data_IF_087176870331
#
_entry.id   IF_087176870331
#
_cell.length_a   1.000
_cell.length_b   1.000
_cell.length_c   1.000
_cell.angle_alpha   90.00
_cell.angle_beta   90.00
_cell.angle_gamma   90.00
#
_symmetry.space_group_name_H-M   'P 1'
#
loop_
_entity.id
_entity.type
_entity.pdbx_description
1 polymer ?
#
# COMPACT_ATOMS: atom_id res chain seq x y z
N UNK A 1 -28.54 -39.04 -3.12
CA UNK A 1 -29.77 -39.91 -2.69
C UNK A 1 -29.80 -39.94 -1.21
N UNK A 2 -30.63 -39.37 -0.19
CA UNK A 2 -30.78 -40.26 1.20
C UNK A 2 -29.69 -40.01 1.93
N UNK A 3 -29.63 -38.96 2.77
CA UNK A 3 -29.35 -39.61 4.39
C UNK A 3 -30.37 -40.00 5.43
N UNK A 4 -30.04 -41.16 5.56
CA UNK A 4 -31.51 -41.85 7.37
C UNK A 4 -30.73 -41.94 8.71
N UNK A 5 -30.82 -41.38 9.21
CA UNK A 5 -31.23 -41.56 10.56
C UNK A 5 -30.36 -42.47 11.15
N UNK A 6 -29.75 -42.19 12.42
CA UNK A 6 -29.55 -42.84 14.37
C UNK A 6 -30.51 -41.62 14.91
N UNK A 7 -31.68 -42.13 14.78
CA UNK A 7 -32.63 -41.66 16.09
C UNK A 7 -32.03 -42.85 17.41
N UNK A 8 -31.42 -42.26 18.72
CA UNK A 8 -31.26 -42.58 19.90
C UNK A 8 -32.41 -42.62 20.64
N UNK A 9 -33.29 -43.63 20.80
CA UNK A 9 -34.36 -43.82 21.90
C UNK A 9 -34.49 -43.15 22.87
N UNK A 10 -35.23 -42.14 23.54
CA UNK A 10 -35.34 -41.51 24.55
C UNK A 10 -36.73 -41.77 25.10
N UNK A 11 -37.11 -43.12 26.00
CA UNK A 11 -37.98 -43.06 27.01
C UNK A 11 -37.96 -43.14 28.39
N UNK A 12 -38.36 -42.99 29.14
CA UNK A 12 -38.55 -43.07 31.12
C UNK A 12 -37.21 -42.79 31.57
N UNK A 13 -36.78 -41.26 31.91
CA UNK A 13 -36.94 -41.17 33.28
C UNK A 13 -37.02 -39.38 33.15
N UNK A 14 -38.29 -39.06 34.04
CA UNK A 14 -38.55 -37.32 34.05
C UNK A 14 -37.65 -36.50 35.01
N UNK A 15 -36.16 -36.01 33.86
CA UNK A 15 -35.14 -35.20 34.18
C UNK A 15 -35.39 -34.23 32.46
N UNK A 16 -35.71 -32.97 33.32
CA UNK A 16 -35.45 -31.68 32.58
C UNK A 16 -34.35 -31.65 31.53
N UNK A 17 -34.99 -32.05 30.44
CA UNK A 17 -33.26 -31.92 29.31
C UNK A 17 -33.03 -30.67 29.29
N UNK A 18 -32.05 -29.98 30.16
CA UNK A 18 -31.40 -28.66 29.66
C UNK A 18 -30.25 -28.44 28.70
N UNK A 19 -31.18 -28.12 28.12
CA UNK A 19 -30.46 -27.50 26.30
C UNK A 19 -28.95 -26.95 26.95
N UNK A 20 -28.39 -27.10 27.29
CA UNK A 20 -27.39 -26.97 27.34
C UNK A 20 -26.57 -26.34 26.02
N UNK A 21 -27.36 -24.88 25.45
CA UNK A 21 -26.83 -24.25 24.62
C UNK A 21 -25.09 -24.00 24.67
N UNK A 22 -24.53 -24.72 24.48
CA UNK A 22 -23.08 -23.91 24.35
C UNK A 22 -22.83 -22.67 23.52
N UNK A 23 -22.52 -21.73 25.13
CA UNK A 23 -22.03 -20.35 24.97
C UNK A 23 -21.08 -20.28 23.64
N UNK A 24 -21.45 -19.92 22.60
CA UNK A 24 -20.56 -20.28 21.64
C UNK A 24 -19.22 -18.86 22.10
N UNK A 25 -17.89 -19.29 22.42
CA UNK A 25 -17.41 -18.24 22.69
C UNK A 25 -16.95 -17.29 22.23
N UNK A 26 -17.41 -15.81 22.61
CA UNK A 26 -17.25 -15.18 21.82
C UNK A 26 -15.45 -14.74 21.06
N UNK A 27 -15.85 -14.44 19.79
CA UNK A 27 -14.44 -14.53 19.13
C UNK A 27 -13.95 -13.46 18.62
N UNK A 28 -14.56 -11.84 19.44
CA UNK A 28 -13.61 -10.70 20.13
C UNK A 28 -13.19 -10.60 21.41
N UNK A 29 -11.18 -10.37 20.77
CA UNK A 29 -10.83 -10.21 21.95
C UNK A 29 -10.61 -9.27 22.59
N UNK A 30 -10.05 -7.98 21.77
CA UNK A 30 -10.65 -6.77 22.06
C UNK A 30 -10.83 -5.80 20.87
N UNK A 31 -11.44 -4.67 21.37
CA UNK A 31 -11.63 -3.66 20.21
C UNK A 31 -10.08 -2.42 20.78
N UNK A 32 -9.93 -1.31 19.76
CA UNK A 32 -9.81 -0.41 19.85
C UNK A 32 -9.41 0.65 18.83
N UNK A 33 -9.63 2.29 19.46
CA UNK A 33 -9.56 3.29 18.34
C UNK A 33 -8.41 3.27 17.58
N UNK A 34 -7.99 3.28 16.51
CA UNK A 34 -7.03 3.53 15.83
C UNK A 34 -6.61 4.83 15.35
N UNK A 35 -7.62 5.86 15.12
CA UNK A 35 -7.80 7.18 14.55
C UNK A 35 -8.81 7.49 14.99
N UNK A 36 -8.76 8.75 15.54
CA UNK A 36 -7.81 9.73 16.38
C UNK A 36 -7.05 8.42 17.52
N UNK A 37 -5.99 8.79 17.41
CA UNK A 37 -5.09 8.73 19.42
C UNK A 37 -5.06 9.18 19.51
N UNK A 38 -5.27 9.03 21.26
CA UNK A 38 -5.30 9.93 22.53
C UNK A 38 -3.79 11.07 22.23
N UNK A 39 -4.32 12.45 22.38
CA UNK A 39 -3.71 13.43 22.16
C UNK A 39 -4.22 13.60 20.75
N UNK A 40 -4.31 13.32 19.74
CA UNK A 40 -4.44 13.69 18.44
C UNK A 40 -5.13 15.17 17.92
N UNK A 41 -4.76 16.04 17.33
CA UNK A 41 -5.27 16.95 16.63
C UNK A 41 -5.80 16.67 15.44
N UNK A 42 -6.79 16.81 15.10
CA UNK A 42 -7.97 16.81 13.82
C UNK A 42 -8.92 17.58 13.50
N UNK A 43 -9.34 17.42 12.07
CA UNK A 43 -10.20 18.00 11.25
C UNK A 43 -11.67 17.35 11.18
N UNK A 44 -12.35 18.05 10.34
CA UNK A 44 -13.71 17.68 9.72
C UNK A 44 -13.51 17.23 8.41
N UNK A 45 -14.51 16.17 7.54
CA UNK A 45 -15.18 15.98 8.50
C UNK A 45 -13.74 14.11 9.09
N UNK A 46 -14.45 14.06 10.33
CA UNK A 46 -13.84 12.88 11.48
C UNK A 46 -13.89 11.85 11.14
N UNK A 47 -13.46 11.17 10.76
CA UNK A 47 -13.52 9.72 10.22
C UNK A 47 -12.93 8.74 11.58
N UNK A 48 -13.18 8.07 12.39
CA UNK A 48 -12.95 6.93 13.04
C UNK A 48 -12.42 5.82 12.55
N UNK A 49 -11.07 5.03 13.15
CA UNK A 49 -10.77 3.92 12.27
C UNK A 49 -10.57 3.00 13.94
N UNK A 50 -10.59 1.90 13.61
CA UNK A 50 -10.72 0.74 14.93
C UNK A 50 -9.95 -0.64 14.41
N UNK A 51 -9.61 -1.11 15.20
CA UNK A 51 -8.92 -2.47 15.25
C UNK A 51 -9.62 -3.40 15.95
N UNK A 52 -10.19 -4.44 15.41
CA UNK A 52 -11.17 -5.56 16.00
C UNK A 52 -9.97 -6.62 16.44
N UNK A 53 -9.36 -7.03 17.02
CA UNK A 53 -9.14 -8.11 17.63
C UNK A 53 -9.56 -9.21 17.51
N UNK A 54 -9.59 -10.42 16.81
CA UNK A 54 -10.09 -11.39 17.33
C UNK A 54 -9.20 -13.03 18.11
N UNK A 55 -10.13 -13.70 18.75
CA UNK A 55 -9.39 -14.64 19.62
C UNK A 55 -8.33 -15.55 18.42
N UNK A 56 -8.82 -15.69 17.35
CA UNK A 56 -7.71 -16.33 16.46
C UNK A 56 -8.22 -16.24 15.08
N UNK A 57 -7.50 -16.64 14.14
CA UNK A 57 -7.84 -16.22 12.50
C UNK A 57 -9.05 -17.41 12.12
N UNK A 58 -9.22 -18.57 13.06
CA UNK A 58 -10.60 -19.26 12.54
C UNK A 58 -11.87 -19.06 12.83
N UNK A 59 -11.62 -17.84 13.69
CA UNK A 59 -12.96 -17.71 14.32
C UNK A 59 -13.64 -16.58 13.38
N UNK A 60 -12.95 -15.97 12.06
CA UNK A 60 -14.23 -15.03 11.14
C UNK A 60 -14.74 -15.39 11.00
N UNK A 61 -15.52 -16.44 10.38
CA UNK A 61 -16.50 -16.79 10.34
C UNK A 61 -17.97 -16.62 11.19
N UNK A 62 -17.29 -17.23 12.18
CA UNK A 62 -18.11 -17.13 13.91
C UNK A 62 -18.41 -15.92 13.93
N UNK A 63 -17.43 -14.54 14.16
CA UNK A 63 -17.67 -13.21 14.40
C UNK A 63 -18.38 -12.57 12.93
N UNK A 64 -18.34 -12.84 11.81
CA UNK A 64 -19.15 -12.55 10.70
C UNK A 64 -20.28 -13.37 10.77
N UNK A 65 -20.89 -14.26 11.32
CA UNK A 65 -22.14 -14.97 12.01
C UNK A 65 -22.77 -14.25 13.09
N UNK A 66 -22.00 -13.92 14.06
CA UNK A 66 -22.49 -13.48 15.49
C UNK A 66 -22.62 -12.16 15.75
N UNK A 67 -21.80 -11.30 14.65
CA UNK A 67 -21.91 -9.86 14.99
C UNK A 67 -22.35 -8.86 13.91
N UNK A 68 -23.40 -9.82 13.11
CA UNK A 68 -23.69 -9.27 11.66
C UNK A 68 -24.10 -8.34 11.89
N UNK A 69 -25.22 -8.13 13.09
CA UNK A 69 -26.46 -7.57 13.32
C UNK A 69 -26.07 -6.59 14.17
N UNK A 70 -24.50 -6.51 14.68
CA UNK A 70 -24.00 -5.54 15.75
C UNK A 70 -23.51 -4.37 15.12
N UNK A 71 -24.03 -3.44 15.94
CA UNK A 71 -23.07 -1.77 15.63
C UNK A 71 -22.20 -1.54 16.56
N UNK A 72 -21.31 -0.77 15.78
CA UNK A 72 -20.20 -0.42 16.33
C UNK A 72 -20.22 1.45 16.67
N UNK A 73 -20.43 1.36 17.88
CA UNK A 73 -20.70 3.01 17.89
C UNK A 73 -19.66 3.99 18.83
N UNK A 74 -19.49 5.10 18.33
CA UNK A 74 -18.42 6.27 18.98
C UNK A 74 -19.68 7.24 19.78
N UNK A 75 -19.17 6.94 21.31
CA UNK A 75 -19.90 8.04 22.04
C UNK A 75 -18.66 9.27 22.07
N UNK A 76 -19.06 9.92 21.95
CA UNK A 76 -18.21 11.96 21.96
C UNK A 76 -18.81 12.32 22.71
N UNK A 77 -18.30 12.39 24.16
CA UNK A 77 -18.33 13.43 25.26
C UNK A 77 -19.17 14.72 25.04
N UNK A 78 -20.78 14.88 25.63
CA UNK A 78 -21.23 15.74 25.54
C UNK A 78 -21.95 16.29 23.91
N UNK A 79 -21.19 15.29 23.06
CA UNK A 79 -22.20 15.95 21.57
C UNK A 79 -23.24 14.57 21.35
N UNK A 80 -22.90 13.31 21.69
CA UNK A 80 -23.26 12.46 20.99
C UNK A 80 -22.99 11.00 20.89
N UNK A 81 -24.03 9.61 20.38
CA UNK A 81 -23.46 8.30 20.26
C UNK A 81 -23.84 8.71 18.92
N UNK A 82 -22.87 8.49 17.75
CA UNK A 82 -22.70 7.78 16.26
C UNK A 82 -22.41 6.39 16.21
N UNK A 83 -23.33 5.53 15.17
CA UNK A 83 -23.22 4.33 15.03
C UNK A 83 -23.00 3.81 13.87
N UNK A 84 -22.70 3.05 13.45
CA UNK A 84 -22.63 2.06 12.06
C UNK A 84 -22.46 0.82 12.38
N UNK A 85 -22.78 -0.51 11.03
CA UNK A 85 -23.04 -2.10 11.39
C UNK A 85 -21.19 -2.04 11.43
N UNK A 86 -21.07 -2.80 11.99
CA UNK A 86 -19.66 -3.57 12.63
C UNK A 86 -19.00 -3.79 11.44
N UNK A 87 -19.79 -4.74 10.24
CA UNK A 87 -19.55 -5.05 9.00
C UNK A 87 -18.97 -4.14 8.51
N UNK A 88 -17.96 -3.52 8.21
CA UNK A 88 -17.38 -2.24 7.63
C UNK A 88 -18.04 -0.87 7.75
N UNK A 89 -18.15 -1.05 9.21
CA UNK A 89 -18.18 0.25 9.77
C UNK A 89 -17.45 1.47 9.63
N UNK A 90 -18.09 2.82 9.29
CA UNK A 90 -17.78 3.78 8.95
C UNK A 90 -18.07 4.64 10.05
N UNK A 91 -17.94 5.29 10.91
CA UNK A 91 -18.13 6.24 11.98
C UNK A 91 -17.71 7.46 11.70
N UNK A 92 -18.37 8.61 10.94
CA UNK A 92 -17.61 9.87 10.40
C UNK A 92 -18.35 11.02 11.18
N UNK A 93 -17.80 11.30 11.93
CA UNK A 93 -18.21 13.16 12.94
C UNK A 93 -18.16 14.06 11.44
N UNK A 94 -19.28 14.69 11.54
CA UNK A 94 -19.47 15.84 9.75
C UNK A 94 -19.50 16.83 10.63
N UNK A 95 -19.58 17.11 11.45
CA UNK A 95 -20.19 18.06 12.23
C UNK A 95 -19.13 18.52 13.99
N UNK A 96 -18.37 19.32 14.40
CA UNK A 96 -17.74 19.79 15.58
C UNK A 96 -17.27 20.83 15.63
N UNK A 97 -17.50 21.67 16.68
CA UNK A 97 -16.58 22.92 17.20
C UNK A 97 -15.25 22.68 17.02
N UNK A 98 -14.54 23.80 16.95
CA UNK A 98 -13.17 23.80 17.80
C UNK A 98 -13.16 23.45 19.13
N UNK A 99 -12.28 22.47 19.44
CA UNK A 99 -12.15 22.49 20.66
C UNK A 99 -11.78 21.06 21.32
N UNK A 100 -11.39 20.61 22.40
CA UNK A 100 -10.80 19.33 23.02
C UNK A 100 -12.40 18.18 23.43
N UNK A 101 -12.02 17.30 23.05
CA UNK A 101 -13.27 16.34 23.31
C UNK A 101 -12.62 14.60 23.90
N UNK A 102 -13.42 13.90 24.30
CA UNK A 102 -12.84 13.09 24.73
C UNK A 102 -14.36 11.88 23.95
N UNK A 103 -13.48 10.46 23.59
CA UNK A 103 -13.93 9.49 23.04
C UNK A 103 -13.94 8.27 23.50
N UNK A 104 -15.14 7.21 23.14
CA UNK A 104 -15.09 6.15 23.53
C UNK A 104 -16.04 5.21 22.68
N UNK A 105 -15.49 3.71 22.22
CA UNK A 105 -16.41 3.27 21.24
C UNK A 105 -16.63 1.52 22.13
N UNK A 106 -17.88 1.21 21.88
CA UNK A 106 -18.70 0.21 21.92
C UNK A 106 -19.00 -0.40 20.73
N UNK A 107 -19.59 -2.05 21.60
CA UNK A 107 -20.24 -2.81 20.39
C UNK A 107 -21.71 -3.11 21.03
N UNK A 108 -22.72 -2.55 20.37
CA UNK A 108 -23.88 -2.85 20.44
C UNK A 108 -25.19 -3.39 19.70
N UNK A 109 -26.04 -4.24 20.42
CA UNK A 109 -27.22 -4.69 19.46
C UNK A 109 -27.96 -3.81 18.60
N UNK A 110 -28.49 -4.35 17.15
CA UNK A 110 -29.24 -3.09 16.65
C UNK A 110 -30.24 -2.13 16.87
N UNK A 111 -30.62 -3.05 17.73
CA UNK A 111 -31.61 -2.19 18.66
C UNK A 111 -31.20 -0.98 19.91
N UNK A 112 -29.67 -0.94 19.97
CA UNK A 112 -29.23 -0.12 20.78
C UNK A 112 -29.22 -0.80 22.31
N UNK A 113 -29.76 -2.24 22.47
CA UNK A 113 -29.53 -2.83 23.85
C UNK A 113 -28.58 -3.51 24.23
N UNK A 114 -27.67 -2.67 25.51
CA UNK A 114 -26.55 -3.68 25.70
C UNK A 114 -24.83 -2.89 25.28
N UNK A 115 -24.48 -2.66 26.49
CA UNK A 115 -22.85 -2.60 25.43
C UNK A 115 -22.17 -3.74 25.95
N UNK A 116 -21.24 -4.25 24.82
CA UNK A 116 -20.26 -5.37 24.45
C UNK A 116 -19.06 -4.56 23.98
N UNK A 117 -17.95 -5.01 24.49
CA UNK A 117 -16.75 -4.89 24.32
C UNK A 117 -16.30 -3.13 24.42
N UNK A 118 -15.47 -2.48 25.13
CA UNK A 118 -15.93 -0.91 25.51
C UNK A 118 -14.31 -0.49 25.34
N UNK A 119 -13.30 0.29 24.56
CA UNK A 119 -12.84 0.87 24.42
C UNK A 119 -11.86 1.54 25.55
N UNK A 120 -10.82 1.79 26.00
CA UNK A 120 -10.11 3.34 26.84
C UNK A 120 -10.38 4.18 26.47
N UNK A 121 -10.96 5.80 27.20
CA UNK A 121 -11.35 6.32 26.58
C UNK A 121 -10.19 7.45 26.00
N UNK A 122 -10.26 8.04 24.86
CA UNK A 122 -9.34 8.86 24.60
C UNK A 122 -9.93 9.89 24.43
N UNK A 123 -9.10 11.03 24.16
CA UNK A 123 -8.83 12.60 23.96
C UNK A 123 -8.76 13.23 22.58
N UNK A 124 -8.81 14.22 22.03
CA UNK A 124 -8.38 15.13 20.67
C UNK A 124 -9.16 16.05 20.72
N UNK A 125 -8.12 16.69 20.02
CA UNK A 125 -8.65 18.69 19.63
C UNK A 125 -8.96 18.38 18.79
N UNK A 126 -10.57 18.83 18.11
CA UNK A 126 -11.28 19.47 16.72
C UNK A 126 -10.49 20.82 16.27
N UNK A 127 -9.96 21.56 15.24
CA UNK A 127 -9.33 22.29 14.81
C UNK A 127 -9.85 22.36 13.57
N UNK A 128 -10.10 23.79 12.70
CA UNK A 128 -10.35 24.23 11.44
C UNK A 128 -9.07 23.54 10.53
N UNK A 129 -9.42 23.49 9.38
CA UNK A 129 -8.40 22.95 8.69
C UNK A 129 -6.97 23.59 8.28
N UNK A 130 -7.43 25.14 8.40
CA UNK A 130 -6.12 26.09 8.04
C UNK A 130 -4.93 25.83 9.28
N UNK A 131 -5.48 25.70 10.73
CA UNK A 131 -4.88 25.41 11.89
C UNK A 131 -4.34 23.79 12.05
N UNK A 132 -5.15 23.16 11.26
CA UNK A 132 -4.78 21.14 10.99
C UNK A 132 -3.67 21.28 10.03
N UNK A 133 -3.60 22.05 8.90
CA UNK A 133 -2.70 21.70 8.03
C UNK A 133 -1.39 22.95 8.33
N UNK A 134 -1.32 24.05 9.23
CA UNK A 134 -0.22 24.15 10.10
C UNK A 134 -0.04 23.18 11.03
N UNK A 135 -0.67 22.73 11.71
CA UNK A 135 -0.26 21.70 12.26
C UNK A 135 1.15 20.56 12.07
N UNK A 136 -0.07 19.74 11.09
CA UNK A 136 0.61 19.10 10.11
C UNK A 136 2.04 19.32 9.82
N UNK A 137 2.34 20.81 8.90
CA UNK A 137 2.91 21.28 8.25
C UNK A 137 4.43 21.35 9.24
N UNK A 138 3.57 21.47 10.94
CA UNK A 138 4.85 21.87 11.77
C UNK A 138 5.40 20.38 12.61
N UNK A 139 4.67 19.60 12.64
CA UNK A 139 4.61 17.91 13.07
C UNK A 139 5.54 17.55 11.69
N UNK A 140 5.89 17.52 10.85
CA UNK A 140 6.58 16.93 9.83
C UNK A 140 7.67 17.34 9.63
N UNK A 141 8.17 19.22 9.61
CA UNK A 141 9.31 19.82 10.01
C UNK A 141 9.84 19.30 11.06
N UNK A 142 9.48 19.18 12.61
CA UNK A 142 9.92 19.08 13.39
C UNK A 142 10.30 17.49 14.04
N UNK A 143 9.72 16.48 13.15
CA UNK A 143 10.23 14.89 13.02
C UNK A 143 11.10 15.11 12.00
N UNK A 144 11.57 15.99 11.02
CA UNK A 144 12.33 16.07 10.05
C UNK A 144 13.85 15.93 10.78
N UNK A 145 13.74 17.68 11.45
CA UNK A 145 14.65 18.13 12.41
C UNK A 145 15.64 17.21 13.52
N UNK A 146 13.93 16.33 14.19
CA UNK A 146 14.59 15.45 15.40
C UNK A 146 15.61 14.44 14.81
N UNK A 147 15.09 13.52 13.23
CA UNK A 147 15.41 12.65 13.13
C UNK A 147 16.64 12.70 11.97
N UNK A 148 17.37 13.73 11.70
CA UNK A 148 18.07 14.38 10.93
C UNK A 148 17.47 13.85 9.42
N UNK A 149 16.42 13.77 9.26
CA UNK A 149 16.04 13.67 7.79
C UNK A 149 16.22 14.35 6.65
N UNK A 150 16.81 14.31 5.17
CA UNK A 150 16.94 15.62 4.39
C UNK A 150 15.72 16.21 3.94
N UNK A 151 15.94 17.65 3.17
CA UNK A 151 14.79 17.97 2.73
C UNK A 151 14.11 17.15 1.42
N UNK A 152 12.76 16.78 1.16
CA UNK A 152 12.41 16.78 -0.34
C UNK A 152 12.37 17.70 -1.23
N UNK A 153 13.57 17.55 -2.12
CA UNK A 153 13.45 18.48 -3.19
C UNK A 153 12.96 17.23 -4.39
N UNK A 154 12.91 18.27 -5.37
CA UNK A 154 12.46 17.80 -7.01
C UNK A 154 13.76 17.74 -7.37
N UNK A 155 13.64 17.15 -8.93
CA UNK A 155 14.51 17.15 -9.95
C UNK A 155 15.07 18.15 -10.22
N UNK A 156 14.88 19.17 -10.33
CA UNK A 156 15.15 20.08 -10.83
C UNK A 156 16.20 21.54 -9.94
N UNK A 157 15.42 21.14 -8.43
CA UNK A 157 16.48 21.39 -7.16
C UNK A 157 17.90 20.83 -7.35
N UNK A 158 17.25 19.45 -7.23
CA UNK A 158 18.61 17.97 -7.09
C UNK A 158 19.66 18.58 -8.14
N UNK A 159 19.25 18.86 -9.79
CA UNK A 159 20.08 18.84 -10.76
C UNK A 159 20.99 20.28 -10.44
N UNK A 160 20.15 21.41 -10.03
CA UNK A 160 20.96 22.87 -9.62
C UNK A 160 21.90 22.11 -8.56
N UNK A 161 21.54 21.00 -7.56
CA UNK A 161 22.95 21.13 -6.13
C UNK A 161 24.10 20.46 -6.84
N UNK A 162 23.64 19.11 -8.07
CA UNK A 162 24.85 18.85 -8.62
C UNK A 162 25.34 19.35 -9.40
N UNK A 163 25.08 20.51 -9.86
CA UNK A 163 26.07 21.04 -10.89
C UNK A 163 27.47 22.30 -10.18
N UNK A 164 26.91 22.43 -8.80
CA UNK A 164 28.15 22.77 -7.59
C UNK A 164 28.85 21.47 -7.44
N UNK A 165 28.84 20.16 -7.56
CA UNK A 165 29.64 19.09 -7.15
C UNK A 165 30.68 19.17 -8.08
N UNK A 166 32.09 18.70 -7.60
CA UNK A 166 32.99 18.78 -8.97
C UNK A 166 32.65 17.27 -9.51
N UNK A 167 33.10 16.68 -10.70
CA UNK A 167 32.59 15.28 -11.06
C UNK A 167 33.94 14.77 -10.42
N UNK A 168 33.39 13.91 -9.24
CA UNK A 168 34.29 12.49 -9.04
C UNK A 168 34.51 11.95 -9.94
N UNK A 169 35.85 10.95 -10.27
CA UNK A 169 35.74 9.57 -10.91
C UNK A 169 34.97 8.81 -11.39
N UNK A 170 34.30 8.09 -12.43
CA UNK A 170 33.25 7.17 -11.96
C UNK A 170 34.09 5.57 -11.57
N UNK A 171 33.58 5.33 -10.55
CA UNK A 171 34.27 3.30 -10.58
C UNK A 171 33.60 3.01 -11.99
N UNK A 172 34.56 2.30 -12.93
CA UNK A 172 34.50 1.62 -13.68
C UNK A 172 33.03 0.36 -13.31
N UNK A 173 32.29 0.54 -13.79
CA UNK A 173 31.00 -0.68 -13.55
C UNK A 173 31.94 -2.01 -14.01
N UNK A 174 32.55 -2.50 -13.34
CA UNK A 174 32.48 -4.08 -12.87
C UNK A 174 31.41 -4.94 -13.66
N UNK A 175 31.57 -5.54 -15.00
CA UNK A 175 31.02 -6.39 -15.35
C UNK A 175 30.81 -7.78 -14.45
N UNK A 176 29.86 -7.70 -13.05
CA UNK A 176 30.14 -8.67 -12.33
C UNK A 176 29.12 -9.97 -12.93
N UNK A 177 29.99 -11.18 -12.96
CA UNK A 177 29.54 -12.36 -13.20
C UNK A 177 28.10 -12.63 -12.60
N UNK A 178 27.04 -13.13 -13.91
CA UNK A 178 25.54 -13.49 -13.44
C UNK A 178 25.83 -14.80 -12.40
N UNK A 179 25.97 -14.59 -11.27
CA UNK A 179 25.79 -15.97 -10.35
C UNK A 179 24.67 -15.24 -9.50
N UNK A 180 23.60 -16.59 -9.84
CA UNK A 180 22.08 -16.21 -10.18
C UNK A 180 21.52 -15.58 -9.11
N UNK A 181 21.00 -14.86 -9.70
CA UNK A 181 19.83 -13.52 -9.08
C UNK A 181 19.08 -14.27 -8.89
N UNK A 182 18.32 -13.97 -7.32
CA UNK A 182 17.44 -14.46 -6.76
C UNK A 182 15.85 -13.76 -7.02
N UNK A 183 16.32 -12.63 -6.99
CA UNK A 183 15.19 -11.62 -6.97
C UNK A 183 15.12 -10.17 -7.75
N UNK A 184 14.52 -9.72 -8.79
CA UNK A 184 14.66 -8.77 -9.17
C UNK A 184 13.37 -7.78 -8.84
N UNK A 185 13.58 -6.92 -8.09
CA UNK A 185 12.75 -5.71 -7.94
C UNK A 185 12.28 -4.34 -8.37
N UNK A 186 10.76 -4.38 -9.19
CA UNK A 186 10.80 -2.96 -10.46
C UNK A 186 9.87 -2.05 -9.66
N UNK A 187 10.52 -1.23 -9.61
CA UNK A 187 9.25 0.00 -8.57
C UNK A 187 9.00 1.40 -9.59
N UNK A 188 7.54 0.99 -9.83
CA UNK A 188 7.35 2.02 -10.42
C UNK A 188 6.80 3.38 -9.97
N UNK A 189 7.70 4.17 -10.67
CA UNK A 189 7.45 5.49 -10.16
C UNK A 189 7.21 7.05 -11.25
N UNK A 190 6.34 7.78 -11.14
CA UNK A 190 6.49 9.00 -12.06
C UNK A 190 8.00 9.64 -12.17
N UNK A 191 8.32 9.82 -13.26
CA UNK A 191 9.87 10.41 -13.79
C UNK A 191 9.91 11.85 -13.18
N UNK A 192 8.97 12.52 -13.33
CA UNK A 192 9.14 13.96 -13.06
C UNK A 192 8.42 14.59 -11.63
N UNK A 193 7.54 14.00 -11.23
CA UNK A 193 7.14 14.07 -10.05
C UNK A 193 7.57 13.76 -8.48
N UNK A 194 7.91 12.61 -8.67
CA UNK A 194 8.31 11.36 -7.53
C UNK A 194 9.80 11.21 -6.83
N UNK A 195 10.70 12.12 -7.34
CA UNK A 195 12.18 12.18 -7.32
C UNK A 195 11.93 12.03 -5.68
N UNK A 196 11.62 12.67 -5.10
CA UNK A 196 11.89 12.99 -4.17
C UNK A 196 11.37 11.19 -3.58
N UNK A 197 10.29 10.42 -3.63
CA UNK A 197 10.16 8.56 -3.07
C UNK A 197 11.60 8.05 -3.82
N UNK A 198 11.89 8.49 -5.00
CA UNK A 198 13.00 7.64 -5.37
C UNK A 198 14.48 7.77 -4.49
N UNK A 199 14.29 9.19 -3.82
CA UNK A 199 15.82 10.01 -3.47
C UNK A 199 15.53 8.71 -1.80
N UNK A 200 14.20 8.84 -1.27
CA UNK A 200 14.03 8.07 -0.02
C UNK A 200 14.45 6.78 -0.19
N UNK A 201 13.73 6.36 -1.45
CA UNK A 201 13.88 4.64 -1.23
C UNK A 201 15.49 4.32 -1.54
N UNK A 202 16.41 5.30 -2.05
CA UNK A 202 17.72 5.01 -2.13
C UNK A 202 18.89 5.22 -1.03
N UNK A 203 18.27 5.99 -0.31
CA UNK A 203 18.79 6.37 0.92
C UNK A 203 18.16 4.91 1.86
N UNK A 204 17.27 4.28 1.76
CA UNK A 204 16.59 3.13 2.79
C UNK A 204 16.57 1.91 2.13
N UNK A 205 15.85 1.26 1.87
CA UNK A 205 15.89 -0.17 1.49
C UNK A 205 16.41 -0.30 0.32
N UNK A 206 16.82 0.53 -0.67
CA UNK A 206 17.55 0.44 -2.28
C UNK A 206 18.62 1.14 -2.01
N UNK A 207 19.71 0.88 -1.37
CA UNK A 207 20.51 1.40 -0.86
C UNK A 207 22.01 0.30 -0.76
N UNK A 208 22.71 1.03 -2.46
CA UNK A 208 23.48 -0.09 -2.73
C UNK A 208 24.18 -0.98 -1.90
N UNK A 209 25.04 -0.47 -0.74
CA UNK A 209 25.84 -0.92 -0.13
C UNK A 209 25.54 -1.87 1.49
N UNK A 210 23.83 -2.07 0.87
CA UNK A 210 23.51 -3.07 2.50
C UNK A 210 22.19 -4.09 1.05
N UNK A 211 22.16 -4.01 -0.30
CA UNK A 211 21.27 -5.11 -0.59
C UNK A 211 22.68 -6.37 -1.52
N UNK A 212 21.68 -7.47 -0.97
CA UNK A 212 22.83 -9.05 -1.30
C UNK A 212 22.98 -8.75 -2.72
N UNK A 213 23.65 -9.32 -3.39
CA UNK A 213 24.63 -9.62 -4.39
C UNK A 213 23.74 -10.03 -5.38
N UNK A 214 22.67 -10.69 -4.91
CA UNK A 214 21.64 -11.41 -6.16
C UNK A 214 20.33 -10.87 -5.72
N UNK A 215 20.22 -9.50 -5.16
CA UNK A 215 18.97 -9.13 -5.52
C UNK A 215 19.02 -7.77 -6.36
N UNK A 216 18.23 -7.53 -7.27
CA UNK A 216 18.43 -6.68 -8.27
C UNK A 216 17.54 -5.37 -8.27
N UNK A 217 17.79 -3.76 -7.81
CA UNK A 217 16.56 -3.22 -7.73
C UNK A 217 16.71 -2.06 -9.12
N UNK A 218 15.50 -1.80 -9.18
CA UNK A 218 15.05 -0.77 -10.84
C UNK A 218 14.14 -0.09 -10.27
N UNK A 219 13.69 1.39 -10.92
CA UNK A 219 12.64 2.26 -11.19
C UNK A 219 12.61 2.35 -12.24
N UNK A 220 11.20 2.09 -12.26
CA UNK A 220 10.71 2.20 -13.83
C UNK A 220 9.83 3.12 -14.05
N UNK A 221 10.13 4.27 -14.84
CA UNK A 221 9.96 5.57 -15.13
C UNK A 221 8.86 5.40 -16.55
N UNK A 222 9.53 4.76 -17.41
CA UNK A 222 8.88 5.11 -18.48
C UNK A 222 9.24 6.37 -19.43
N UNK A 223 9.05 6.71 -20.59
CA UNK A 223 9.57 7.99 -21.69
C UNK A 223 8.68 9.11 -20.72
N UNK A 224 8.98 10.11 -20.17
CA UNK A 224 8.47 11.08 -19.36
C UNK A 224 7.53 12.09 -21.07
N UNK A 225 6.48 12.13 -20.34
CA UNK A 225 5.37 13.25 -21.52
C UNK A 225 5.71 14.45 -21.29
N UNK A 226 6.78 15.04 -22.13
CA UNK A 226 6.99 16.51 -21.88
C UNK A 226 6.30 17.62 -22.86
N UNK A 227 5.24 17.15 -23.80
CA UNK A 227 4.67 17.87 -24.60
C UNK A 227 3.74 18.64 -24.47
N UNK A 228 3.17 18.54 -22.79
CA UNK A 228 2.12 19.11 -22.16
C UNK A 228 2.72 20.29 -21.86
N UNK A 229 4.03 20.34 -21.39
CA UNK A 229 4.80 21.69 -21.07
C UNK A 229 4.60 22.34 -22.03
N UNK A 230 3.99 23.63 -21.64
CA UNK A 230 3.84 24.67 -23.00
C UNK A 230 5.15 25.60 -22.94
N UNK A 231 6.20 25.55 -21.86
CA UNK A 231 7.43 25.80 -22.32
C UNK A 231 9.08 25.32 -22.74
N UNK A 232 9.39 25.90 -23.65
CA UNK A 232 10.50 24.65 -24.71
C UNK A 232 11.78 24.64 -23.36
N UNK A 233 11.77 25.66 -22.66
CA UNK A 233 13.04 25.86 -21.72
C UNK A 233 12.81 24.63 -20.40
N UNK A 234 12.12 25.15 -19.93
CA UNK A 234 11.34 23.73 -19.35
C UNK A 234 11.36 22.28 -19.51
N UNK A 235 11.07 22.13 -20.74
CA UNK A 235 11.01 20.87 -21.32
C UNK A 235 12.57 20.58 -21.32
N UNK A 236 13.51 21.32 -21.94
CA UNK A 236 14.42 21.04 -22.09
C UNK A 236 15.13 20.77 -20.47
N UNK A 237 15.22 21.33 -19.24
CA UNK A 237 15.29 21.26 -17.83
C UNK A 237 15.12 20.42 -17.59
N UNK A 238 13.96 19.58 -17.74
CA UNK A 238 13.32 18.15 -17.14
C UNK A 238 14.14 17.17 -18.14
N UNK A 239 14.38 17.13 -19.33
CA UNK A 239 14.78 16.12 -20.27
C UNK A 239 16.47 16.24 -19.63
N UNK A 240 17.38 17.50 -19.11
CA UNK A 240 18.61 16.90 -19.13
C UNK A 240 18.58 16.83 -17.40
N UNK A 241 17.57 16.57 -16.68
CA UNK A 241 17.35 16.59 -14.91
C UNK A 241 17.30 14.99 -15.32
N UNK A 242 16.58 14.41 -15.96
CA UNK A 242 15.69 13.29 -16.04
C UNK A 242 17.63 12.23 -16.71
N UNK A 243 18.26 12.75 -17.35
CA UNK A 243 19.32 12.43 -18.05
C UNK A 243 20.42 12.17 -17.35
N UNK A 244 20.48 13.71 -16.19
CA UNK A 244 21.80 13.14 -15.06
C UNK A 244 20.88 12.40 -14.26
N UNK A 245 19.95 11.84 -13.87
CA UNK A 245 19.37 11.30 -12.29
C UNK A 245 19.81 9.70 -13.32
N UNK A 246 19.46 9.48 -14.50
CA UNK A 246 19.95 8.23 -14.87
C UNK A 246 21.13 8.17 -15.13
N UNK A 247 22.13 8.89 -15.91
CA UNK A 247 23.66 8.58 -15.67
C UNK A 247 24.27 8.41 -13.72
N UNK A 248 24.03 9.23 -12.90
CA UNK A 248 24.56 9.22 -11.86
C UNK A 248 24.09 8.00 -10.95
N UNK A 249 22.36 8.02 -11.28
CA UNK A 249 22.50 6.54 -10.08
C UNK A 249 22.30 5.50 -11.38
N UNK A 250 22.02 5.12 -12.29
CA UNK A 250 22.06 3.87 -13.18
C UNK A 250 20.90 2.91 -13.03
N UNK A 251 20.01 3.09 -12.32
CA UNK A 251 18.88 2.22 -11.55
C UNK A 251 17.23 2.58 -12.36
N UNK A 252 17.52 3.58 -13.12
CA UNK A 252 16.43 4.52 -13.68
C UNK A 252 16.03 4.13 -15.35
N UNK A 253 14.92 2.96 -15.28
CA UNK A 253 14.47 3.07 -16.76
C UNK A 253 13.29 3.58 -17.35
N UNK A 254 14.09 4.41 -18.62
CA UNK A 254 12.56 5.30 -19.89
C UNK A 254 12.41 4.88 -20.49
N UNK A 255 13.30 4.65 -21.79
CA UNK A 255 12.95 4.46 -22.89
C UNK A 255 13.28 2.78 -22.94
N UNK A 256 13.98 2.15 -21.65
CA UNK A 256 13.85 0.78 -22.16
C UNK A 256 13.05 -0.34 -21.74
N UNK A 257 11.55 0.79 -21.49
CA UNK A 257 10.18 -0.14 -21.24
C UNK A 257 9.76 -0.30 -22.18
N UNK A 258 9.86 0.72 -23.33
CA UNK A 258 8.85 1.60 -24.58
C UNK A 258 7.75 1.44 -23.86
N UNK A 259 7.48 2.40 -23.40
CA UNK A 259 5.94 3.23 -23.19
C UNK A 259 6.43 4.46 -22.44
N UNK A 260 5.47 5.33 -22.59
CA UNK A 260 5.20 6.36 -22.06
C UNK A 260 4.71 6.72 -20.32
N UNK A 261 5.34 7.83 -19.83
CA UNK A 261 4.51 7.75 -18.47
C UNK A 261 3.71 8.29 -17.93
N UNK A 262 2.90 7.88 -18.26
CA UNK A 262 1.21 7.94 -17.85
C UNK A 262 0.69 6.65 -17.11
N UNK A 263 -0.62 7.37 -15.99
CA UNK A 263 -1.82 6.11 -15.36
C UNK A 263 -1.76 5.34 -16.05
N UNK A 264 -1.82 5.73 -18.15
CA UNK A 264 -3.04 4.97 -18.81
C UNK A 264 -2.17 3.61 -19.21
N UNK A 265 -0.94 3.86 -19.17
CA UNK A 265 -0.07 2.96 -19.84
C UNK A 265 0.98 2.06 -18.66
N UNK A 266 0.07 2.15 -16.83
CA UNK A 266 0.56 1.18 -16.40
C UNK A 266 0.73 -0.25 -16.65
N UNK A 267 0.18 -0.89 -16.95
CA UNK A 267 0.04 -2.34 -17.71
C UNK A 267 1.21 -2.31 -18.74
N UNK A 268 1.41 -1.56 -19.76
CA UNK A 268 2.29 -1.07 -20.52
C UNK A 268 4.25 -1.31 -19.68
N UNK A 269 3.88 -0.21 -18.74
CA UNK A 269 5.02 -0.22 -17.74
C UNK A 269 5.53 -1.70 -17.13
N UNK A 270 4.35 -2.15 -16.45
CA UNK A 270 5.15 -3.58 -15.97
C UNK A 270 4.86 -4.08 -16.93
N UNK A 271 4.16 -4.83 -18.04
CA UNK A 271 4.88 -5.48 -18.89
C UNK A 271 6.16 -5.86 -19.18
N UNK A 272 6.82 -4.06 -19.61
CA UNK A 272 8.08 -3.95 -20.47
C UNK A 272 8.73 -4.15 -19.38
N UNK A 273 8.82 -4.25 -18.28
CA UNK A 273 9.84 -4.26 -17.08
C UNK A 273 9.52 -6.16 -16.69
N UNK A 274 8.57 -6.88 -17.19
CA UNK A 274 9.02 -8.27 -17.13
C UNK A 274 9.47 -8.88 -18.47
N UNK A 275 9.48 -8.44 -19.34
CA UNK A 275 10.14 -8.21 -20.58
C UNK A 275 12.00 -7.79 -20.63
N UNK A 276 12.02 -6.84 -19.68
CA UNK A 276 13.38 -6.07 -19.63
C UNK A 276 13.79 -7.14 -18.36
N UNK A 277 13.40 -7.42 -17.45
CA UNK A 277 13.86 -8.08 -16.29
C UNK A 277 14.48 -9.82 -16.83
N UNK A 278 13.31 -10.35 -17.67
CA UNK A 278 13.73 -11.85 -18.15
C UNK A 278 15.45 -11.61 -19.15
N UNK A 279 15.02 -10.28 -19.71
CA UNK A 279 16.14 -10.56 -20.71
C UNK A 279 17.63 -9.87 -20.30
N UNK A 280 17.61 -9.56 -18.93
CA UNK A 280 18.87 -9.11 -18.17
C UNK A 280 19.13 -10.05 -17.22
N UNK A 281 18.17 -10.81 -16.69
CA UNK A 281 18.01 -11.64 -15.37
C UNK A 281 17.80 -12.51 -15.68
N UNK A 282 18.16 -13.70 -16.90
CA UNK A 282 17.35 -14.89 -17.02
C UNK A 282 16.78 -15.87 -16.19
N UNK A 283 18.42 -16.07 -15.10
CA UNK A 283 18.39 -17.09 -14.22
C UNK A 283 17.68 -16.56 -12.73
N UNK A 284 17.07 -15.24 -12.88
CA UNK A 284 16.45 -15.01 -11.81
C UNK A 284 15.29 -15.96 -11.38
N UNK A 285 15.15 -16.22 -9.89
CA UNK A 285 13.66 -17.19 -9.63
C UNK A 285 12.49 -15.97 -9.46
N UNK A 286 12.65 -14.85 -9.01
CA UNK A 286 11.50 -13.88 -8.56
C UNK A 286 11.59 -12.87 -8.88
N UNK A 287 10.23 -11.82 -9.47
CA UNK A 287 10.42 -10.70 -9.72
C UNK A 287 9.10 -10.07 -8.58
N UNK A 288 9.54 -8.89 -8.13
CA UNK A 288 8.28 -7.96 -7.40
C UNK A 288 8.48 -6.63 -8.20
N UNK A 289 7.07 -6.65 -8.35
CA UNK A 289 6.39 -5.43 -8.70
C UNK A 289 5.97 -4.28 -7.19
N UNK A 290 6.60 -3.46 -7.13
CA UNK A 290 6.31 -2.06 -6.21
C UNK A 290 6.06 -1.18 -6.88
N UNK A 291 5.38 0.14 -5.87
CA UNK A 291 5.20 1.44 -6.08
C UNK A 291 6.33 2.04 -5.39
N UNK A 292 6.10 3.44 -6.05
CA UNK A 292 7.84 4.22 -5.31
C UNK A 292 7.09 4.48 -3.47
N UNK A 293 5.63 4.47 -3.02
CA UNK A 293 5.23 4.72 -2.18
C UNK A 293 5.64 3.54 -0.83
N UNK A 294 6.15 2.56 -1.15
CA UNK A 294 6.20 1.38 -0.76
C UNK A 294 7.47 1.66 0.18
N UNK A 295 7.64 0.90 1.38
CA UNK A 295 8.85 0.66 2.34
C UNK A 295 9.12 -1.51 2.34
N UNK A 296 10.40 -2.18 1.65
CA UNK A 296 10.38 -3.49 1.48
C UNK A 296 11.18 -3.62 2.31
N UNK A 297 11.01 -4.42 2.98
CA UNK A 297 12.18 -5.27 3.84
C UNK A 297 12.50 -6.42 3.22
N UNK A 298 13.82 -5.56 2.04
CA UNK A 298 14.47 -6.72 1.06
C UNK A 298 15.29 -7.88 1.74
N UNK A 299 15.63 -7.70 2.99
CA UNK A 299 16.79 -8.82 3.57
C UNK A 299 16.05 -9.88 3.98
N UNK A 300 14.72 -9.51 4.88
CA UNK A 300 13.69 -10.49 5.27
C UNK A 300 12.87 -11.19 4.23
N UNK A 301 12.69 -10.33 3.24
CA UNK A 301 11.43 -10.57 1.96
C UNK A 301 13.24 -11.69 1.23
N UNK A 302 14.15 -11.61 0.75
CA UNK A 302 15.05 -12.96 0.38
C UNK A 302 15.24 -13.74 1.21
N UNK A 303 15.11 -13.37 2.69
CA UNK A 303 15.37 -14.88 3.83
C UNK A 303 13.93 -16.13 3.41
N UNK A 304 12.89 -14.95 3.60
CA UNK A 304 11.71 -15.83 3.56
C UNK A 304 11.27 -16.75 2.12
N UNK A 305 12.03 -16.15 0.71
CA UNK A 305 12.30 -16.55 -0.57
C UNK A 305 13.11 -17.59 -0.67
N UNK A 306 14.18 -17.70 0.40
CA UNK A 306 15.12 -18.70 0.37
C UNK A 306 14.68 -19.67 1.09
N UNK A 307 13.97 -19.81 2.57
CA UNK A 307 13.70 -20.35 3.01
C UNK A 307 12.65 -21.19 3.43
N UNK A 308 11.33 -20.04 2.89
CA UNK A 308 9.68 -20.19 3.68
C UNK A 308 8.91 -20.79 2.57
N UNK A 309 9.48 -19.92 1.12
CA UNK A 309 8.28 -19.88 -0.49
C UNK A 309 8.73 -21.02 -1.10
N UNK A 310 9.89 -21.53 -1.30
CA UNK A 310 10.12 -22.13 -2.43
C UNK A 310 11.61 -22.99 -2.56
N UNK A 311 11.59 -23.90 -1.31
CA UNK A 311 12.15 -25.17 -1.48
C UNK A 311 11.32 -26.10 -2.26
N UNK A 312 9.96 -25.43 -2.58
CA UNK A 312 8.72 -26.21 -2.62
C UNK A 312 8.17 -25.66 -4.14
N UNK A 313 7.74 -24.60 -4.29
CA UNK A 313 6.68 -23.84 -5.81
C UNK A 313 7.63 -23.16 -6.53
N UNK A 314 8.96 -23.02 -6.67
CA UNK A 314 9.54 -22.37 -7.50
C UNK A 314 8.67 -21.37 -8.77
N UNK A 315 7.75 -22.51 -9.22
CA UNK A 315 6.97 -21.71 -10.21
C UNK A 315 5.28 -21.72 -9.88
N UNK A 316 4.87 -20.83 -10.76
CA UNK A 316 3.41 -20.34 -10.98
C UNK A 316 2.61 -20.00 -9.51
N UNK A 317 3.78 -18.99 -8.89
CA UNK A 317 3.21 -18.45 -7.98
C UNK A 317 2.99 -17.07 -8.32
N UNK A 318 1.66 -16.58 -7.91
CA UNK A 318 1.60 -15.39 -7.69
C UNK A 318 0.89 -14.87 -6.26
N UNK A 319 1.76 -14.11 -5.91
CA UNK A 319 1.61 -13.61 -4.11
C UNK A 319 1.50 -11.89 -3.68
N UNK A 320 0.70 -11.80 -3.06
CA UNK A 320 0.39 -10.36 -3.04
C UNK A 320 -0.64 -9.90 -1.68
N UNK A 321 -0.62 -8.87 -1.91
CA UNK A 321 -1.90 -8.56 -0.83
C UNK A 321 -3.05 -8.70 -1.77
N UNK A 322 -4.20 -9.13 -0.86
CA UNK A 322 -5.93 -9.27 -1.37
C UNK A 322 -6.27 -8.94 -0.29
N UNK A 323 -6.81 -6.89 -0.50
CA UNK A 323 -7.51 -6.14 0.72
C UNK A 323 -8.65 -6.88 1.07
N UNK A 324 -8.67 -7.18 2.02
CA UNK A 324 -10.37 -7.98 3.06
C UNK A 324 -11.34 -6.93 2.65
N UNK A 325 -11.19 -5.91 1.99
CA UNK A 325 -12.78 -5.01 1.97
C UNK A 325 -12.82 -5.49 -0.19
N UNK A 326 -11.88 -6.25 -0.42
CA UNK A 326 -12.67 -6.65 -1.89
C UNK A 326 -13.20 -8.75 -1.58
N UNK A 327 -13.22 -8.99 0.02
CA UNK A 327 -13.37 -9.71 -0.06
C UNK A 327 -15.01 -10.14 0.39
N UNK A 328 -15.92 -9.50 0.28
CA UNK A 328 -17.69 -9.64 0.50
C UNK A 328 -18.32 -9.66 -0.38
N UNK A 329 -17.74 -9.17 -1.62
CA UNK A 329 -17.84 -9.34 -3.03
C UNK A 329 -16.87 -8.49 -3.70
N UNK A 330 -16.98 -9.54 -5.04
CA UNK A 330 -16.13 -9.16 -6.01
C UNK A 330 -16.23 -8.09 -6.21
N UNK A 331 -15.08 -6.85 -6.73
CA UNK A 331 -15.10 -6.12 -7.29
C UNK A 331 -15.01 -5.97 -8.46
N UNK A 332 -16.32 -4.67 -8.98
CA UNK A 332 -17.15 -4.39 -10.07
C UNK A 332 -16.38 -3.69 -11.04
N UNK A 333 -16.39 -3.63 -11.99
CA UNK A 333 -15.53 -2.79 -12.57
C UNK A 333 -16.21 -1.49 -12.81
N UNK A 334 -15.65 -0.48 -12.81
CA UNK A 334 -15.97 0.90 -12.33
C UNK A 334 -16.42 1.31 -14.07
N UNK A 335 -17.95 1.56 -14.26
CA UNK A 335 -18.86 1.69 -15.59
C UNK A 335 -18.39 3.26 -16.14
N UNK A 336 -18.54 4.03 -15.24
CA UNK A 336 -18.09 5.34 -15.27
C UNK A 336 -17.35 5.51 -15.59
N UNK A 337 -17.12 6.53 -17.12
CA UNK A 337 -16.15 6.83 -17.72
C UNK A 337 -15.15 8.01 -17.12
N UNK A 338 -15.91 8.76 -16.52
CA UNK A 338 -15.31 9.95 -15.50
C UNK A 338 -14.24 9.31 -14.25
N UNK A 339 -13.93 8.46 -13.92
CA UNK A 339 -13.30 7.76 -12.80
C UNK A 339 -11.97 7.00 -13.35
N UNK A 340 -11.06 7.30 -12.66
CA UNK A 340 -9.77 7.32 -13.21
C UNK A 340 -9.27 5.32 -13.25
N UNK A 341 -10.27 4.50 -12.86
CA UNK A 341 -9.90 3.37 -12.80
C UNK A 341 -11.33 2.75 -14.09
N UNK A 342 -12.20 3.44 -14.74
CA UNK A 342 -13.03 3.17 -15.52
C UNK A 342 -12.72 2.22 -16.66
N UNK A 343 -13.47 1.08 -16.60
CA UNK A 343 -13.53 0.06 -17.12
C UNK A 343 -14.70 -0.56 -18.50
N UNK A 344 -14.44 -0.67 -19.33
CA UNK A 344 -15.60 -0.09 -20.60
C UNK A 344 -15.79 -1.84 -20.44
N UNK A 345 -17.39 -1.97 -20.69
CA UNK A 345 -17.69 -3.37 -21.18
C UNK A 345 -17.27 -4.07 -22.54
N UNK A 346 -17.22 -3.34 -22.99
CA UNK A 346 -16.20 -3.66 -24.50
C UNK A 346 -14.73 -4.52 -24.09
N UNK A 347 -14.17 -4.08 -23.11
CA UNK A 347 -12.75 -4.11 -23.08
C UNK A 347 -12.69 -5.64 -21.97
N UNK A 348 -13.42 -5.46 -21.14
CA UNK A 348 -14.16 -6.34 -19.87
C UNK A 348 -15.84 -6.42 -19.94
N UNK A 349 -16.15 -7.67 -20.42
CA UNK A 349 -17.85 -7.59 -20.19
C UNK A 349 -18.02 -8.51 -19.02
N UNK A 350 -17.38 -8.97 -18.29
CA UNK A 350 -18.10 -9.68 -16.62
C UNK A 350 -18.38 -8.84 -15.95
N UNK A 351 -19.18 -9.03 -14.71
CA UNK A 351 -19.83 -7.94 -14.00
C UNK A 351 -18.22 -7.95 -12.78
N UNK A 352 -17.51 -9.01 -12.59
CA UNK A 352 -16.81 -8.51 -11.30
C UNK A 352 -15.48 -8.68 -12.05
N UNK A 353 -14.28 -8.62 -11.13
CA UNK A 353 -12.89 -8.92 -11.65
C UNK A 353 -12.38 -10.19 -10.70
N UNK A 354 -11.91 -11.06 -11.63
CA UNK A 354 -11.27 -12.10 -10.46
C UNK A 354 -10.40 -11.40 -9.36
N UNK A 355 -10.17 -12.16 -8.53
CA UNK A 355 -9.24 -11.96 -7.47
C UNK A 355 -8.07 -11.47 -7.83
N UNK A 356 -7.17 -10.29 -7.97
CA UNK A 356 -5.70 -9.81 -7.76
C UNK A 356 -5.25 -9.31 -7.21
N UNK A 357 -4.08 -9.26 -6.42
CA UNK A 357 -2.59 -8.90 -5.73
C UNK A 357 -3.28 -6.63 -6.00
N UNK A 358 -3.21 -6.30 -4.93
CA UNK A 358 -3.20 -4.68 -4.72
C UNK A 358 -2.33 -4.46 -5.36
N UNK A 359 -2.35 -3.16 -5.96
CA UNK A 359 -1.48 -2.41 -7.36
C UNK A 359 -0.66 -2.15 -6.48
N UNK A 360 -0.11 -1.78 -5.23
CA UNK A 360 1.51 -1.70 -4.62
C UNK A 360 2.27 -2.44 -4.40
N UNK A 361 2.28 -3.70 -4.67
CA UNK A 361 3.05 -4.62 -4.17
C UNK A 361 2.50 -6.46 -4.50
N UNK A 362 3.04 -6.98 -5.86
CA UNK A 362 3.30 -8.42 -5.82
C UNK A 362 4.47 -8.92 -6.06
N UNK A 363 4.48 -9.98 -5.87
CA UNK A 363 5.80 -11.22 -6.46
C UNK A 363 5.01 -12.35 -7.34
N UNK A 364 5.86 -12.38 -8.18
CA UNK A 364 6.00 -13.24 -9.14
C UNK A 364 6.96 -14.36 -9.37
N UNK A 365 6.93 -15.48 -9.79
CA UNK A 365 7.86 -16.28 -10.32
C UNK A 365 8.08 -16.45 -11.62
N UNK A 366 9.10 -16.24 -11.48
CA UNK A 366 9.74 -16.57 -12.59
C UNK A 366 9.35 -16.81 -14.30
N UNK A 367 8.54 -18.10 -14.03
CA UNK A 367 7.98 -19.02 -15.26
C UNK A 367 6.43 -17.86 -15.75
N UNK A 368 5.94 -17.27 -14.62
CA UNK A 368 4.53 -16.78 -14.91
C UNK A 368 5.20 -15.59 -15.61
N UNK A 369 6.62 -14.60 -15.10
CA UNK A 369 6.61 -13.35 -15.53
C UNK A 369 7.35 -13.67 -17.14
N UNK A 370 8.43 -15.11 -17.24
CA UNK A 370 8.33 -15.29 -19.09
C UNK A 370 7.14 -15.16 -19.70
N UNK A 371 6.21 -15.95 -19.32
CA UNK A 371 5.08 -16.11 -20.47
C UNK A 371 4.50 -14.52 -20.47
N UNK A 372 4.28 -13.91 -19.40
CA UNK A 372 3.62 -12.50 -19.89
C UNK A 372 4.78 -11.76 -21.01
N UNK A 373 5.79 -11.32 -20.56
CA UNK A 373 7.03 -11.10 -21.36
C UNK A 373 6.71 -11.52 -22.73
N UNK A 374 6.64 -13.00 -22.66
CA UNK A 374 6.43 -13.53 -24.38
C UNK A 374 5.29 -13.22 -25.05
N UNK A 375 4.45 -13.05 -24.37
CA UNK A 375 3.07 -12.86 -24.99
C UNK A 375 2.69 -11.52 -24.65
N UNK A 376 3.20 -10.51 -23.98
CA UNK A 376 2.69 -9.31 -23.98
C UNK A 376 2.28 -8.30 -25.02
N UNK A 377 2.78 -8.44 -26.58
CA UNK A 377 1.68 -8.14 -27.68
C UNK A 377 0.59 -8.82 -27.83
N UNK A 378 -0.22 -10.10 -27.36
CA UNK A 378 -0.84 -10.60 -27.57
C UNK A 378 -2.25 -10.93 -26.35
N UNK A 379 -1.23 -10.56 -25.36
CA UNK A 379 -1.99 -10.29 -24.01
C UNK A 379 -2.99 -8.85 -23.93
N UNK A 380 -4.35 -8.94 -24.10
CA UNK A 380 -4.94 -7.56 -23.88
C UNK A 380 -4.56 -6.54 -22.47
N UNK A 381 -4.68 -5.64 -22.34
CA UNK A 381 -4.62 -5.34 -20.89
C UNK A 381 -5.85 -4.24 -20.59
N UNK A 382 -5.88 -3.88 -19.76
CA UNK A 382 -6.64 -2.89 -19.04
C UNK A 382 -6.41 -1.73 -18.64
N UNK A 383 -6.03 -0.76 -19.53
CA UNK A 383 -5.91 0.27 -19.55
C UNK A 383 -5.96 0.98 -17.83
N UNK A 384 -4.44 1.55 -17.66
CA UNK A 384 -3.87 1.88 -16.52
C UNK A 384 -4.41 1.49 -15.24
N UNK A 385 -5.15 -0.22 -15.35
CA UNK A 385 -5.12 -1.58 -14.32
C UNK A 385 -3.78 -2.60 -14.49
N UNK A 386 -2.81 -2.62 -14.02
CA UNK A 386 -1.89 -2.79 -14.18
C UNK A 386 -1.91 -4.31 -13.25
N UNK A 387 -2.57 -3.86 -12.08
CA UNK A 387 -3.08 -5.06 -11.06
C UNK A 387 -3.88 -6.50 -11.91
N UNK A 388 -4.78 -5.90 -12.10
CA UNK A 388 -5.98 -6.51 -12.41
C UNK A 388 -5.51 -7.00 -13.99
N UNK A 389 -4.90 -6.52 -14.82
CA UNK A 389 -4.31 -6.97 -16.50
C UNK A 389 -3.55 -8.38 -15.90
N UNK A 390 -2.69 -8.15 -14.93
CA UNK A 390 -1.47 -9.36 -14.48
C UNK A 390 -2.07 -10.30 -14.18
N UNK A 391 -3.08 -10.20 -12.99
CA UNK A 391 -3.93 -11.46 -12.96
C UNK A 391 -4.86 -11.87 -13.78
N UNK A 392 -5.65 -11.25 -14.96
CA UNK A 392 -6.01 -12.01 -15.85
C UNK A 392 -5.06 -12.76 -17.09
N UNK A 393 -3.52 -11.97 -17.08
CA UNK A 393 -2.93 -12.98 -17.78
C UNK A 393 -2.34 -14.01 -17.38
N UNK A 394 -2.01 -13.92 -15.86
CA UNK A 394 -2.18 -14.96 -15.18
C UNK A 394 -2.88 -16.47 -15.32
N UNK A 395 -4.25 -16.03 -15.31
CA UNK A 395 -6.04 -17.00 -15.23
C UNK A 395 -5.30 -18.17 -16.92
N UNK A 396 -4.75 -16.86 -17.60
CA UNK A 396 -4.49 -17.97 -18.90
C UNK A 396 -3.33 -19.02 -18.00
N UNK A 397 -2.54 -19.50 -17.49
CA UNK A 397 -2.05 -20.34 -17.03
C UNK A 397 -2.43 -20.94 -15.81
N UNK A 398 -3.59 -20.84 -15.34
CA UNK A 398 -4.63 -21.73 -14.38
C UNK A 398 -3.61 -20.65 -13.19
N UNK A 399 -2.97 -19.78 -12.96
CA UNK A 399 -2.10 -19.36 -11.86
C UNK A 399 -3.01 -18.57 -10.91
N UNK A 400 -3.46 -18.46 -9.74
CA UNK A 400 -4.00 -17.94 -8.81
C UNK A 400 -3.55 -16.81 -7.63
N UNK A 401 -3.99 -16.20 -7.44
CA UNK A 401 -3.42 -14.87 -6.65
C UNK A 401 -3.51 -15.83 -4.91
N UNK A 402 -2.04 -15.72 -4.58
CA UNK A 402 -2.16 -16.38 -3.09
C UNK A 402 -1.75 -15.11 -2.03
N UNK A 403 -2.60 -14.66 -1.26
CA UNK A 403 -2.47 -13.73 -0.21
C UNK A 403 -1.71 -14.02 0.86
N UNK A 404 -1.28 -13.26 1.07
CA UNK A 404 0.00 -13.09 1.93
C UNK A 404 -0.28 -11.62 2.69
N UNK A 405 -0.49 -11.99 4.33
CA UNK A 405 -0.60 -10.98 5.57
C UNK A 405 0.28 -9.67 5.61
N UNK A 406 1.38 -10.52 5.37
CA UNK A 406 2.54 -9.49 5.14
C UNK A 406 2.99 -8.40 4.40
N UNK A 407 2.06 -8.20 3.56
CA UNK A 407 1.93 -6.83 2.57
C UNK A 407 0.92 -6.87 3.19
N UNK A 408 0.69 -5.22 2.78
CA UNK A 408 -0.07 -4.38 3.64
C UNK A 408 -0.37 -2.88 2.92
N UNK A 409 -1.36 -2.18 2.58
CA UNK A 409 -1.67 -0.55 2.67
C UNK A 409 -2.09 0.10 3.62
N UNK A 410 -1.65 1.15 3.62
CA UNK A 410 -1.95 1.78 4.79
C UNK A 410 -3.17 2.62 4.40
N UNK A 411 -3.95 2.70 3.23
CA UNK A 411 -5.34 3.05 2.62
C UNK A 411 -6.36 1.77 3.56
N UNK A 412 -5.96 0.67 3.43
CA UNK A 412 -7.05 -0.33 4.14
C UNK A 412 -6.81 -0.98 5.33
N UNK A 413 -5.19 -0.58 5.96
CA UNK A 413 -4.67 -1.46 7.06
C UNK A 413 -4.18 -0.43 8.11
N UNK A 414 -4.05 -0.48 9.70
CA UNK A 414 -3.00 -0.33 10.33
C UNK A 414 -1.45 -0.37 10.11
N UNK A 415 -0.67 0.35 10.43
CA UNK A 415 0.57 -0.20 10.37
C UNK A 415 0.88 -1.00 11.05
N UNK A 416 1.79 -2.32 11.15
CA UNK A 416 1.89 -3.77 11.70
C UNK A 416 3.42 -3.85 11.75
N UNK A 417 4.14 -4.32 12.57
CA UNK A 417 5.38 -4.50 12.97
C UNK A 417 5.87 -5.44 12.11
N UNK A 418 5.33 -6.36 11.72
CA UNK A 418 5.21 -7.92 10.73
C UNK A 418 5.28 -7.77 9.55
N UNK A 419 5.11 -6.89 9.24
CA UNK A 419 4.80 -6.41 7.72
C UNK A 419 6.28 -6.57 7.02
N UNK A 420 6.52 -7.29 5.71
CA UNK A 420 7.75 -7.27 4.83
C UNK A 420 7.32 -6.14 3.60
N UNK A 421 6.14 -5.54 3.82
CA UNK A 421 5.71 -4.95 2.39
C UNK A 421 4.71 -3.45 3.02
N UNK A 422 5.30 -2.37 3.03
CA UNK A 422 3.82 -1.62 3.44
C UNK A 422 4.40 -0.41 2.16
N UNK A 423 2.95 0.12 2.03
CA UNK A 423 2.15 0.68 0.81
C UNK A 423 1.57 1.99 1.73
N UNK A 424 1.42 3.37 0.57
CA UNK A 424 1.10 4.65 0.92
C UNK A 424 1.80 5.08 1.69
N UNK A 425 3.01 5.14 1.77
CA UNK A 425 4.21 5.76 2.34
C UNK A 425 4.60 7.25 1.82
N UNK A 426 4.80 8.76 2.65
CA UNK A 426 5.24 9.59 2.26
C UNK A 426 6.90 9.21 1.85
N UNK A 427 8.04 10.17 1.60
CA UNK A 427 9.32 10.00 1.47
C UNK A 427 9.62 10.10 3.43
N UNK A 428 8.98 10.49 4.03
CA UNK A 428 9.46 10.71 5.55
C UNK A 428 8.86 9.53 5.62
N UNK A 429 7.97 9.05 5.95
CA UNK A 429 7.44 7.68 6.20
C UNK A 429 8.16 6.55 5.96
N UNK A 430 8.83 6.26 5.07
CA UNK A 430 9.84 5.29 4.26
C UNK A 430 11.30 5.66 5.10
N UNK A 431 11.71 6.53 4.94
CA UNK A 431 12.96 7.18 6.40
C UNK A 431 12.28 6.52 7.21
N UNK A 432 11.16 6.79 8.35
CA UNK A 432 11.16 6.79 9.47
C UNK A 432 10.83 5.21 9.58
N UNK A 433 10.77 4.31 8.73
CA UNK A 433 10.30 2.98 9.15
C UNK A 433 12.05 2.64 8.86
N UNK A 434 12.76 3.13 7.96
CA UNK A 434 14.35 2.69 7.79
C UNK A 434 15.10 2.87 9.16
N UNK A 435 14.68 3.99 9.47
CA UNK A 435 15.80 4.72 10.71
C UNK A 435 14.99 3.90 12.26
N UNK A 436 13.88 3.41 12.04
CA UNK A 436 13.62 2.84 13.34
C UNK A 436 13.83 1.31 13.17
N UNK A 437 13.87 0.49 12.14
CA UNK A 437 14.76 -0.58 11.98
C UNK A 437 16.13 -0.65 12.49
N UNK A 438 16.84 0.58 11.80
CA UNK A 438 18.23 0.72 11.68
C UNK A 438 18.84 0.77 13.31
N UNK A 439 17.68 1.31 14.23
CA UNK A 439 18.16 2.02 15.83
C UNK A 439 17.82 0.57 16.37
N UNK A 440 16.63 -0.31 15.85
CA UNK A 440 16.16 -1.42 16.80
C UNK A 440 15.10 -1.29 16.92
N UNK A 441 14.30 -0.74 17.03
CA UNK A 441 12.97 -0.03 17.00
C UNK A 441 12.29 -1.17 16.04
N UNK A 442 10.53 -0.96 16.58
CA UNK A 442 9.90 -2.05 15.35
C UNK A 442 9.55 -0.77 14.69
N UNK A 443 9.07 -1.32 13.49
CA UNK A 443 9.23 -0.41 12.07
C UNK A 443 7.68 0.70 11.88
N UNK A 444 6.61 0.11 13.26
CA UNK A 444 5.36 0.94 13.17
C UNK A 444 5.69 1.98 14.26
N UNK A 445 7.44 2.37 15.02
CA UNK A 445 7.25 3.12 16.34
C UNK A 445 7.47 4.17 16.15
N UNK A 446 6.07 5.22 16.78
CA UNK A 446 6.19 6.71 16.24
C UNK A 446 4.91 6.62 14.78
N UNK A 447 4.60 5.79 14.81
CA UNK A 447 3.23 5.65 13.01
C UNK A 447 2.64 6.98 13.45
N UNK A 448 2.95 7.84 12.40
CA UNK A 448 1.90 8.43 13.23
C UNK A 448 1.30 8.96 11.32
N UNK A 449 -0.02 8.50 10.69
CA UNK A 449 -0.57 8.91 9.50
C UNK A 449 -1.06 9.48 8.59
N UNK A 450 -0.57 11.00 8.98
CA UNK A 450 -0.55 12.32 8.42
C UNK A 450 1.30 12.70 7.90
N UNK A 451 2.01 12.21 8.63
CA UNK A 451 3.22 12.27 8.60
C UNK A 451 4.20 10.99 7.74
N UNK A 452 3.60 10.09 7.85
CA UNK A 452 4.08 8.80 7.46
C UNK A 452 3.69 8.59 5.99
N UNK A 453 2.03 9.14 6.14
CA UNK A 453 1.00 8.50 4.80
C UNK A 453 1.21 9.32 4.06
N UNK A 454 1.01 9.00 2.55
CA UNK A 454 0.74 9.76 1.43
C UNK A 454 -0.23 9.86 1.00
N UNK A 455 -0.57 10.97 2.10
CA UNK A 455 -1.97 12.28 1.77
C UNK A 455 -1.15 13.31 1.71
N UNK A 456 -1.25 14.11 0.79
CA UNK A 456 -1.94 15.25 0.33
C UNK A 456 -1.62 15.34 -1.44
N UNK A 457 -3.52 15.59 -2.03
CA UNK A 457 -3.49 15.99 -3.42
C UNK A 457 -2.72 16.74 -3.32
N UNK A 458 -1.51 17.43 -3.52
CA UNK A 458 -1.08 18.05 -3.77
C UNK A 458 -1.08 18.29 -5.30
N UNK A 459 -2.19 19.51 -5.62
CA UNK A 459 -3.22 19.57 -7.13
C UNK A 459 -1.82 20.08 -7.80
N UNK A 460 -1.67 19.75 -9.25
CA UNK A 460 -0.76 20.55 -9.99
C UNK A 460 -0.27 22.22 -9.87
N UNK A 461 -1.93 22.69 -9.33
CA UNK A 461 -1.47 23.94 -8.97
C UNK A 461 -0.92 24.55 -7.54
N UNK A 462 -1.09 23.67 -6.78
CA UNK A 462 0.11 23.50 -5.51
C UNK A 462 1.18 23.47 -5.72
N UNK A 463 2.09 22.54 -6.46
CA UNK A 463 3.33 22.10 -7.15
C UNK A 463 3.41 23.59 -7.89
N UNK A 464 3.05 24.30 -8.86
CA UNK A 464 3.86 25.58 -9.38
C UNK A 464 3.12 26.73 -8.54
N UNK A 465 2.14 26.78 -7.52
CA UNK A 465 2.53 27.84 -6.40
C UNK A 465 3.70 27.50 -5.64
N UNK A 466 4.07 26.28 -5.30
CA UNK A 466 5.71 26.22 -4.77
C UNK A 466 6.52 26.83 -5.69
N UNK A 467 6.68 26.85 -6.99
CA UNK A 467 7.68 27.00 -7.94
C UNK A 467 7.63 28.40 -8.04
N UNK A 468 6.41 29.11 -7.87
CA UNK A 468 6.29 30.35 -8.07
C UNK A 468 6.83 31.18 -6.45
N UNK A 469 7.01 30.63 -5.50
CA UNK A 469 7.16 31.58 -4.21
C UNK A 469 8.52 30.98 -4.28
N UNK A 470 9.34 31.02 -5.11
CA UNK A 470 10.76 30.19 -4.97
C UNK A 470 11.81 31.22 -6.26
N UNK A 471 11.31 31.92 -6.97
CA UNK A 471 11.68 32.77 -7.82
C UNK A 471 11.69 34.16 -7.39
N UNK A 472 11.35 34.33 -6.51
CA UNK A 472 11.53 35.63 -5.67
C UNK A 472 12.53 35.78 -4.44
N UNK A 473 13.28 35.11 -4.68
CA UNK A 473 15.00 35.36 -3.61
C UNK A 473 16.04 34.85 -4.05
#
# INVERSE_FOLDING_TARGET
MAQHYRVSLCLLCGLLCHITQSVALDPVHNISIVYPKDGDVTTLPLRFKFDIRLTSADVMATFQSQYRDKMLCVEVKSIGTKCSPIMGARVTIDELLPGNYTAKAYISSAEGAGRYHETSEISFMSVNSSEFQAHIIKMIKDLRVSQDFPEDINILQWTKQQKNIVPIEKPATSATSDSGTLLVIGIKTAVLTNFAHRQAIRETWANRKFIPADIKIVFLGCEPILDEMSNSSDRQRFQAAVDLEKETFGDLLTHELNCQDSRKFLADKVSGFMAWAVANFPHTAFVMITDDDVYTRVQDLAEELRDHIYGVQRERLYLGELPEKLHPSAVSPIRDASDAYYTSTHSYPLSQFPPYAAGPHFLLSVDCVRFIAKNRRRLGSLSGQDDTSTALWLLTLQVHLQHTPAFASLRSNPCRNNLLSLADLSPMGIRAIHNNLFRGHQPCHGFNGFSWGWRLEWTLSEMLASIASTVDE
#
